data_IF_304560628557
#
_entry.id   IF_304560628557
#
_cell.length_a   1.000
_cell.length_b   1.000
_cell.length_c   1.000
_cell.angle_alpha   90.00
_cell.angle_beta   90.00
_cell.angle_gamma   90.00
#
_symmetry.space_group_name_H-M   'P 1'
#
loop_
_entity.id
_entity.type
_entity.pdbx_description
1 polymer ?
#
# COMPACT_ATOMS: atom_id res chain seq x y z
N UNK A 1 36.59 38.90 51.91
CA UNK A 1 36.37 40.12 51.37
C UNK A 1 35.61 40.34 49.67
N UNK A 2 34.63 40.55 50.00
CA UNK A 2 33.32 40.47 48.70
C UNK A 2 33.71 41.67 48.13
N UNK A 3 33.94 41.52 46.91
CA UNK A 3 33.90 43.05 45.58
C UNK A 3 32.58 42.92 44.95
N UNK A 4 31.51 43.60 45.16
CA UNK A 4 30.08 43.60 44.18
C UNK A 4 31.10 44.99 43.38
N UNK A 5 30.36 44.99 42.04
CA UNK A 5 30.27 46.16 41.16
C UNK A 5 28.74 45.95 40.32
N UNK A 6 28.57 46.71 40.64
CA UNK A 6 27.46 47.56 39.80
C UNK A 6 26.58 47.61 38.39
N UNK A 7 25.08 47.26 38.88
CA UNK A 7 24.41 47.32 37.54
C UNK A 7 24.99 49.24 36.86
N UNK A 8 24.33 48.54 35.55
CA UNK A 8 23.68 50.08 34.74
C UNK A 8 22.88 49.53 33.11
N UNK A 9 21.81 49.32 33.09
CA UNK A 9 20.98 49.11 32.06
C UNK A 9 21.16 50.56 30.71
N UNK A 10 21.02 49.99 29.23
CA UNK A 10 19.98 50.92 28.70
C UNK A 10 18.88 50.74 27.79
N UNK A 11 17.78 51.43 27.50
CA UNK A 11 16.92 51.24 27.33
C UNK A 11 17.11 51.46 25.74
N UNK A 12 15.57 50.38 25.16
CA UNK A 12 14.87 50.53 23.68
C UNK A 12 15.18 51.39 22.83
N UNK A 13 14.98 50.96 21.80
CA UNK A 13 14.64 51.70 20.51
C UNK A 13 14.70 51.16 19.41
N UNK A 14 13.11 50.83 18.98
CA UNK A 14 12.22 50.13 18.09
C UNK A 14 12.14 51.23 16.73
N UNK A 15 13.18 50.72 15.15
CA UNK A 15 12.03 51.50 14.29
C UNK A 15 11.64 50.51 12.92
N UNK A 16 10.64 50.81 13.01
CA UNK A 16 10.08 50.64 12.00
C UNK A 16 9.95 51.14 10.79
N UNK A 17 10.08 49.87 9.95
CA UNK A 17 10.06 50.59 8.49
C UNK A 17 9.07 50.26 7.20
N UNK A 18 8.19 51.45 6.95
CA UNK A 18 6.82 50.85 6.24
C UNK A 18 7.26 51.16 4.84
N UNK A 19 6.49 50.67 4.29
CA UNK A 19 5.80 50.77 2.82
C UNK A 19 6.70 51.27 1.86
N UNK A 20 7.13 50.76 0.80
CA UNK A 20 6.52 51.13 -0.91
C UNK A 20 5.73 49.83 -1.74
N UNK A 21 4.54 50.29 -2.34
CA UNK A 21 3.46 49.73 -3.15
C UNK A 21 4.55 50.39 -4.31
N UNK A 22 4.13 48.91 -5.25
CA UNK A 22 4.26 49.19 -6.62
C UNK A 22 3.38 48.11 -7.20
N UNK A 23 2.08 48.65 -7.40
CA UNK A 23 0.91 48.00 -8.79
C UNK A 23 1.26 48.46 -10.02
N UNK A 24 1.09 47.46 -11.34
CA UNK A 24 0.92 47.41 -12.52
C UNK A 24 0.45 46.07 -12.69
N UNK A 25 -0.76 46.48 -13.78
CA UNK A 25 -1.47 45.38 -13.97
C UNK A 25 -1.21 44.29 -15.07
N UNK A 26 -2.05 42.92 -15.09
CA UNK A 26 -2.08 41.98 -15.85
C UNK A 26 -1.95 41.94 -17.23
N UNK A 27 -1.04 41.62 -17.92
CA UNK A 27 -1.13 41.21 -19.63
C UNK A 27 -1.43 39.79 -19.55
N UNK A 28 -2.82 39.53 -20.54
CA UNK A 28 -3.42 38.41 -20.53
C UNK A 28 -2.80 38.06 -22.21
N UNK A 29 -1.99 36.54 -22.56
CA UNK A 29 -2.32 36.31 -23.90
C UNK A 29 -2.28 34.58 -23.80
N UNK A 30 -3.33 34.61 -24.79
CA UNK A 30 -3.83 33.31 -24.85
C UNK A 30 -2.56 33.10 -26.58
N UNK A 31 -2.12 31.40 -26.36
CA UNK A 31 -1.62 30.99 -27.87
C UNK A 31 -1.65 29.63 -27.41
N UNK A 32 -3.02 29.37 -28.28
CA UNK A 32 -2.34 27.79 -28.56
C UNK A 32 -1.57 27.68 -29.36
N UNK A 33 -0.62 26.31 -29.34
CA UNK A 33 -0.06 25.67 -30.07
C UNK A 33 -0.80 23.79 -30.43
N UNK A 34 -1.10 23.90 -32.17
CA UNK A 34 -1.68 22.93 -32.15
C UNK A 34 -0.38 22.21 -32.67
N UNK A 35 0.01 21.34 -32.66
CA UNK A 35 0.63 20.14 -33.62
C UNK A 35 -0.01 18.73 -34.17
N UNK A 36 -0.16 19.38 -34.95
CA UNK A 36 -0.51 18.22 -35.70
C UNK A 36 0.64 17.26 -36.13
N UNK A 37 0.36 15.99 -35.83
CA UNK A 37 1.15 14.80 -36.78
C UNK A 37 0.25 13.86 -37.52
N UNK A 38 0.79 13.47 -38.71
CA UNK A 38 -0.19 13.37 -39.64
C UNK A 38 -0.64 11.49 -39.76
N UNK A 39 -1.67 11.02 -39.58
CA UNK A 39 -2.36 9.91 -39.89
C UNK A 39 -1.60 9.18 -41.02
N UNK A 40 -1.38 7.60 -40.26
CA UNK A 40 -1.12 6.69 -41.17
C UNK A 40 -2.71 5.70 -41.59
N UNK A 41 -2.72 6.09 -42.60
CA UNK A 41 -4.08 4.79 -43.09
C UNK A 41 -3.66 3.73 -43.27
N UNK A 42 -4.29 2.51 -42.68
CA UNK A 42 -5.16 1.28 -43.40
C UNK A 42 -3.95 0.75 -44.11
N UNK A 43 -3.63 -0.56 -44.12
CA UNK A 43 -3.89 -2.15 -44.63
C UNK A 43 -4.88 -2.55 -43.90
N UNK A 44 -6.00 -3.30 -44.40
CA UNK A 44 -6.66 -4.41 -44.22
C UNK A 44 -5.95 -5.57 -45.17
N UNK A 45 -5.79 -6.63 -44.38
CA UNK A 45 -5.72 -7.74 -45.24
C UNK A 45 -6.77 -8.51 -45.69
N UNK A 46 -7.26 -8.63 -46.74
CA UNK A 46 -8.62 -9.56 -46.87
C UNK A 46 -7.56 -10.83 -47.66
N UNK A 47 -8.02 -12.35 -47.16
CA UNK A 47 -7.90 -13.49 -47.57
C UNK A 47 -8.24 -14.65 -46.55
N UNK A 48 -9.01 -15.61 -46.91
CA UNK A 48 -9.99 -15.90 -48.05
C UNK A 48 -10.33 -17.17 -47.06
N UNK A 49 -11.63 -17.90 -47.14
CA UNK A 49 -12.64 -18.34 -47.19
C UNK A 49 -12.58 -19.33 -48.41
N UNK A 50 -12.10 -20.84 -47.93
CA UNK A 50 -12.29 -22.12 -48.02
C UNK A 50 -13.20 -23.11 -47.38
N UNK A 51 -14.04 -23.50 -47.99
CA UNK A 51 -15.25 -24.24 -47.44
C UNK A 51 -14.83 -25.85 -47.70
N UNK A 52 -14.99 -26.70 -47.11
CA UNK A 52 -15.73 -28.27 -46.82
C UNK A 52 -16.37 -28.77 -46.06
N UNK A 53 -17.36 -29.38 -46.94
CA UNK A 53 -18.61 -29.93 -45.88
C UNK A 53 -18.20 -31.60 -46.46
N UNK A 54 -18.52 -32.37 -45.98
CA UNK A 54 -19.64 -33.86 -46.23
C UNK A 54 -18.79 -34.82 -45.01
N UNK A 55 -19.85 -35.59 -44.33
CA UNK A 55 -20.92 -36.05 -43.73
C UNK A 55 -20.51 -37.48 -44.09
N UNK A 56 -21.17 -37.67 -42.70
CA UNK A 56 -21.87 -39.13 -42.17
C UNK A 56 -21.36 -40.25 -42.71
N UNK A 57 -21.00 -41.51 -41.66
CA UNK A 57 -21.67 -42.43 -41.62
C UNK A 57 -21.90 -43.42 -39.94
N UNK A 58 -23.37 -43.53 -40.17
CA UNK A 58 -24.09 -44.30 -38.69
C UNK A 58 -23.22 -45.60 -38.27
N UNK A 59 -23.77 -45.99 -36.83
CA UNK A 59 -23.93 -47.81 -36.61
C UNK A 59 -24.23 -47.82 -35.36
N UNK A 60 -24.78 -48.37 -34.38
CA UNK A 60 -25.11 -48.48 -33.30
C UNK A 60 -25.17 -49.63 -32.30
N UNK A 61 -25.04 -49.33 -31.47
CA UNK A 61 -25.18 -51.00 -30.08
C UNK A 61 -25.54 -49.78 -28.95
N UNK A 62 -27.25 -51.05 -28.72
CA UNK A 62 -28.19 -50.87 -27.63
C UNK A 62 -28.00 -51.41 -26.46
N UNK A 63 -28.27 -50.57 -25.48
CA UNK A 63 -28.83 -50.80 -23.52
C UNK A 63 -28.80 -52.11 -23.35
N UNK A 64 -28.56 -52.36 -22.24
CA UNK A 64 -28.54 -53.66 -21.66
C UNK A 64 -29.12 -52.87 -20.07
N UNK A 65 -30.44 -52.85 -19.74
CA UNK A 65 -31.05 -53.04 -18.34
C UNK A 65 -30.79 -53.96 -17.37
N UNK A 66 -30.45 -53.76 -15.87
CA UNK A 66 -30.83 -54.72 -15.02
C UNK A 66 -30.92 -53.88 -13.42
N UNK A 67 -32.17 -54.10 -12.89
CA UNK A 67 -33.15 -53.27 -11.85
C UNK A 67 -32.24 -53.10 -10.30
N UNK A 68 -32.61 -51.92 -9.60
CA UNK A 68 -32.70 -51.32 -8.13
C UNK A 68 -33.05 -52.41 -6.91
N UNK A 69 -31.99 -52.14 -6.24
CA UNK A 69 -32.95 -52.54 -4.77
C UNK A 69 -32.44 -51.21 -3.94
N UNK A 70 -33.61 -51.03 -2.98
CA UNK A 70 -33.51 -50.44 -1.85
C UNK A 70 -32.90 -50.23 -0.74
N UNK A 71 -33.00 -48.67 0.07
CA UNK A 71 -33.12 -48.63 1.51
C UNK A 71 -31.69 -48.31 1.82
N UNK A 72 -31.22 -47.23 2.52
CA UNK A 72 -32.02 -46.62 3.33
C UNK A 72 -31.63 -45.16 3.86
N UNK A 73 -32.29 -43.79 4.28
CA UNK A 73 -32.43 -43.09 4.27
C UNK A 73 -31.90 -42.11 5.64
N UNK A 74 -30.75 -41.36 5.57
CA UNK A 74 -30.14 -40.31 6.59
C UNK A 74 -29.63 -39.26 6.26
N UNK A 75 -30.06 -38.28 6.58
CA UNK A 75 -30.31 -36.74 6.45
C UNK A 75 -29.09 -36.00 7.06
N UNK A 76 -28.27 -35.46 6.78
CA UNK A 76 -27.80 -34.62 7.96
C UNK A 76 -28.18 -33.37 7.36
N UNK A 77 -28.01 -32.65 9.11
CA UNK A 77 -28.47 -31.79 9.24
C UNK A 77 -27.84 -30.40 8.20
N UNK A 78 -28.85 -29.56 7.64
CA UNK A 78 -28.71 -28.06 7.34
C UNK A 78 -28.40 -27.17 8.42
N UNK A 79 -27.62 -26.89 8.04
CA UNK A 79 -26.94 -25.40 8.90
C UNK A 79 -26.55 -24.32 7.71
N UNK A 80 -26.90 -23.75 7.98
CA UNK A 80 -26.81 -22.09 6.59
C UNK A 80 -25.68 -21.60 7.66
N UNK A 81 -24.28 -21.76 7.64
CA UNK A 81 -23.23 -20.77 7.67
C UNK A 81 -23.41 -20.43 6.72
N UNK A 82 -23.31 -18.84 5.54
CA UNK A 82 -23.05 -18.49 4.67
C UNK A 82 -21.70 -17.79 5.58
N UNK A 83 -20.67 -17.73 5.04
CA UNK A 83 -19.71 -17.09 5.64
C UNK A 83 -19.79 -16.03 4.93
N UNK A 84 -20.05 -14.92 6.17
CA UNK A 84 -20.30 -13.10 5.64
C UNK A 84 -18.88 -13.01 5.60
N UNK A 85 -18.27 -12.81 4.63
CA UNK A 85 -16.46 -12.08 4.44
C UNK A 85 -16.85 -11.06 5.04
N UNK A 86 -16.85 -10.25 6.44
CA UNK A 86 -16.49 -8.93 6.96
C UNK A 86 -15.26 -9.43 7.55
N UNK A 87 -14.51 -8.82 7.07
CA UNK A 87 -13.18 -8.96 7.51
C UNK A 87 -13.12 -8.19 8.72
N UNK A 88 -12.95 -8.91 9.68
CA UNK A 88 -13.08 -8.19 11.05
C UNK A 88 -11.77 -7.86 11.48
N UNK A 89 -11.38 -6.67 12.31
CA UNK A 89 -10.11 -6.16 12.66
C UNK A 89 -9.84 -7.69 13.70
N UNK A 90 -8.75 -8.30 13.38
CA UNK A 90 -8.27 -9.48 13.96
C UNK A 90 -7.45 -10.77 13.83
N UNK A 91 -7.01 -10.42 12.41
CA UNK A 91 -6.38 -11.57 11.16
C UNK A 91 -5.06 -11.47 12.16
N UNK A 92 -4.64 -12.33 12.83
CA UNK A 92 -2.88 -12.61 13.25
C UNK A 92 -2.48 -12.36 11.61
N UNK A 93 -1.20 -11.28 12.03
CA UNK A 93 -0.54 -10.68 10.83
C UNK A 93 0.71 -11.94 10.59
N UNK A 94 1.15 -12.03 9.42
CA UNK A 94 1.87 -13.15 8.66
C UNK A 94 3.59 -12.72 9.44
N UNK A 95 4.24 -13.32 10.17
CA UNK A 95 6.00 -12.88 10.49
C UNK A 95 6.36 -12.14 8.99
N UNK A 96 7.32 -11.34 9.47
CA UNK A 96 8.47 -10.70 8.24
C UNK A 96 8.94 -10.03 8.75
N UNK A 97 10.30 -10.15 8.21
CA UNK A 97 11.20 -9.05 8.71
C UNK A 97 10.90 -7.71 7.75
N UNK A 98 11.33 -7.03 9.32
CA UNK A 98 11.23 -5.26 8.90
C UNK A 98 12.38 -4.92 9.46
N UNK A 99 13.14 -3.78 8.45
CA UNK A 99 14.21 -3.37 8.93
C UNK A 99 13.84 -1.65 8.82
N UNK A 100 14.66 -0.97 10.05
CA UNK A 100 14.61 0.41 10.30
C UNK A 100 15.75 1.00 10.34
N UNK A 101 16.07 1.95 9.84
CA UNK A 101 17.07 2.99 10.46
C UNK A 101 16.57 3.61 12.03
N UNK A 102 17.86 3.88 13.23
CA UNK A 102 17.40 4.43 14.34
C UNK A 102 18.26 4.69 14.67
N UNK A 103 18.13 6.24 14.80
CA UNK A 103 19.69 6.84 15.46
C UNK A 103 20.04 6.55 16.71
N UNK A 104 21.44 5.76 16.75
CA UNK A 104 22.17 5.23 17.84
C UNK A 104 23.30 5.56 17.48
N UNK A 105 24.00 6.17 18.52
CA UNK A 105 25.35 6.39 18.57
C UNK A 105 26.02 5.88 19.84
N UNK A 106 25.56 5.38 21.00
CA UNK A 106 26.26 4.41 21.78
C UNK A 106 25.50 3.08 22.26
N UNK A 107 26.47 2.25 22.59
CA UNK A 107 25.47 0.87 23.35
C UNK A 107 24.61 0.53 24.03
N UNK A 108 24.52 1.81 24.99
CA UNK A 108 23.10 2.32 26.03
C UNK A 108 21.92 2.50 24.71
N UNK A 109 22.15 2.93 23.71
CA UNK A 109 21.13 3.46 22.68
C UNK A 109 20.65 2.01 22.16
N UNK A 110 21.37 1.07 21.81
CA UNK A 110 21.57 -0.31 21.73
C UNK A 110 20.41 -1.15 22.54
N UNK A 111 20.63 -0.65 23.98
CA UNK A 111 20.17 -1.86 24.96
C UNK A 111 18.70 -1.14 25.24
N UNK A 112 18.31 -0.23 24.77
CA UNK A 112 17.22 0.93 25.03
C UNK A 112 16.24 0.49 23.92
N UNK A 113 16.75 0.11 22.76
CA UNK A 113 15.82 -0.03 21.89
C UNK A 113 15.26 -1.25 21.58
N UNK A 114 16.74 -2.08 22.23
CA UNK A 114 16.08 -3.64 21.77
C UNK A 114 15.36 -3.99 23.14
N UNK A 115 15.13 -3.28 24.50
CA UNK A 115 14.45 -3.50 25.46
C UNK A 115 12.80 -3.22 25.38
N UNK A 116 12.75 -2.17 24.65
CA UNK A 116 11.44 -1.56 24.37
C UNK A 116 10.82 -1.98 22.85
N UNK A 117 11.49 -2.92 22.07
CA UNK A 117 11.13 -3.51 21.28
C UNK A 117 10.37 -4.87 21.58
N UNK A 118 11.60 -5.60 22.57
CA UNK A 118 10.88 -6.79 23.29
C UNK A 118 9.62 -6.90 24.08
N UNK A 119 9.14 -5.45 24.26
CA UNK A 119 7.92 -5.47 24.52
C UNK A 119 6.74 -5.52 23.99
N UNK A 120 6.91 -5.34 22.77
CA UNK A 120 6.11 -4.95 21.60
C UNK A 120 5.37 -6.50 21.59
N UNK A 121 3.78 -7.16 21.78
CA UNK A 121 3.39 -7.81 21.28
C UNK A 121 3.66 -8.26 19.90
N UNK A 122 4.07 -9.56 19.64
CA UNK A 122 4.16 -10.17 18.20
C UNK A 122 5.74 -9.81 17.68
N UNK A 123 6.61 -9.80 18.55
CA UNK A 123 8.24 -9.43 18.05
C UNK A 123 8.71 -10.41 18.54
N UNK A 124 9.64 -10.92 17.87
CA UNK A 124 9.91 -12.44 18.16
C UNK A 124 11.49 -11.96 18.40
N UNK A 125 12.15 -11.59 17.13
CA UNK A 125 13.48 -11.28 17.60
C UNK A 125 14.02 -9.85 16.78
N UNK A 126 14.97 -9.64 17.48
CA UNK A 126 15.65 -7.67 17.72
C UNK A 126 16.99 -7.68 17.45
N UNK A 127 17.67 -7.75 15.76
CA UNK A 127 18.81 -7.62 15.37
C UNK A 127 19.19 -6.10 15.50
N UNK A 128 20.56 -5.51 16.24
CA UNK A 128 20.60 -3.98 15.69
C UNK A 128 22.24 -4.51 15.24
N UNK A 129 22.34 -3.41 14.18
CA UNK A 129 23.73 -2.84 14.09
C UNK A 129 24.19 -1.71 14.08
N UNK A 130 24.61 -1.39 15.01
CA UNK A 130 25.18 -0.38 16.03
C UNK A 130 26.01 0.80 14.57
N UNK A 131 26.77 -0.13 14.03
CA UNK A 131 27.45 0.87 13.24
C UNK A 131 27.20 1.34 11.91
N UNK A 132 25.79 0.65 10.87
CA UNK A 132 25.28 0.93 10.47
C UNK A 132 23.51 1.97 10.35
N UNK A 133 23.49 1.97 11.97
CA UNK A 133 22.56 2.75 12.82
C UNK A 133 21.10 1.47 12.55
N UNK A 134 21.08 0.16 12.17
CA UNK A 134 20.02 -0.29 11.98
C UNK A 134 19.34 -1.33 12.76
N UNK A 135 18.08 -1.61 12.83
CA UNK A 135 17.92 -2.25 13.67
C UNK A 135 16.24 -3.42 12.66
N UNK A 136 16.71 -4.31 12.75
CA UNK A 136 15.37 -5.17 11.88
C UNK A 136 15.33 -6.11 13.38
N UNK A 137 13.94 -6.53 13.01
CA UNK A 137 12.68 -6.68 13.48
C UNK A 137 11.62 -8.04 12.84
N UNK A 138 12.22 -9.07 13.44
CA UNK A 138 11.42 -10.28 12.79
C UNK A 138 10.10 -10.54 14.21
N UNK A 139 8.92 -10.46 13.45
CA UNK A 139 7.61 -10.77 14.20
C UNK A 139 6.07 -10.44 13.10
N UNK A 140 5.14 -10.73 14.07
CA UNK A 140 3.88 -10.60 13.82
C UNK A 140 3.42 -8.95 13.99
N UNK A 141 4.38 -8.06 14.60
CA UNK A 141 3.64 -6.84 14.78
C UNK A 141 3.63 -6.07 13.71
N UNK A 142 2.27 -4.54 14.00
CA UNK A 142 2.39 -3.46 12.89
C UNK A 142 3.12 -2.88 12.55
N UNK A 143 3.51 -2.26 11.36
CA UNK A 143 4.97 -1.39 10.90
C UNK A 143 4.60 0.02 11.83
N UNK A 144 3.35 0.64 12.39
CA UNK A 144 2.73 1.40 13.06
C UNK A 144 3.13 0.89 14.45
N UNK A 145 2.92 -0.34 15.06
CA UNK A 145 2.89 -0.35 16.65
C UNK A 145 4.55 0.07 17.02
N UNK A 146 5.53 -0.65 15.48
CA UNK A 146 6.90 -1.03 16.22
C UNK A 146 7.43 0.59 15.73
N UNK A 147 6.93 1.51 15.03
CA UNK A 147 7.71 2.61 14.43
C UNK A 147 6.97 3.49 16.40
N UNK A 148 6.29 3.69 16.28
CA UNK A 148 5.78 4.07 17.68
C UNK A 148 6.77 3.75 18.79
N UNK A 149 7.01 2.05 19.05
CA UNK A 149 7.53 1.78 19.65
C UNK A 149 9.08 2.54 19.98
N UNK A 150 9.88 2.68 18.82
CA UNK A 150 10.83 3.05 18.22
C UNK A 150 10.78 4.45 18.54
N UNK A 151 10.12 5.11 18.01
CA UNK A 151 9.78 7.20 18.87
C UNK A 151 9.86 7.09 20.20
N UNK A 152 9.33 6.04 21.11
CA UNK A 152 9.05 6.19 21.95
C UNK A 152 10.30 6.07 23.62
N UNK A 153 11.36 5.70 22.36
CA UNK A 153 12.54 5.62 23.12
C UNK A 153 13.33 6.82 22.72
N UNK A 154 12.74 7.99 22.47
CA UNK A 154 13.40 9.46 22.53
C UNK A 154 14.53 9.22 20.94
N UNK A 155 14.18 8.55 19.98
CA UNK A 155 15.13 8.44 18.55
C UNK A 155 13.88 8.34 17.54
N UNK A 156 14.48 9.02 16.59
CA UNK A 156 13.76 9.17 15.19
C UNK A 156 14.19 7.19 14.67
N UNK A 157 13.06 6.96 13.88
CA UNK A 157 12.79 5.80 13.13
C UNK A 157 12.53 5.74 11.93
N UNK A 158 13.46 5.33 10.93
CA UNK A 158 12.37 5.40 9.50
C UNK A 158 12.74 3.65 9.17
N UNK A 159 11.39 3.63 8.22
CA UNK A 159 11.33 2.40 7.53
C UNK A 159 12.17 2.55 6.37
N UNK A 160 12.70 1.39 6.71
CA UNK A 160 13.99 1.32 5.20
C UNK A 160 13.39 -0.32 4.18
N UNK A 161 13.42 -1.24 4.92
CA UNK A 161 12.96 -2.39 4.25
C UNK A 161 11.77 -3.41 5.01
N UNK A 162 11.51 -3.81 4.12
CA UNK A 162 10.47 -5.28 4.07
C UNK A 162 10.48 -6.20 3.47
N UNK A 163 10.34 -7.57 3.92
CA UNK A 163 10.50 -8.81 3.45
C UNK A 163 11.47 -9.65 3.33
N UNK A 164 11.75 -10.49 2.67
CA UNK A 164 12.63 -11.66 2.42
C UNK A 164 13.52 -11.59 1.25
N UNK A 165 14.75 -10.38 1.11
CA UNK A 165 15.38 -9.82 -0.22
C UNK A 165 15.99 -11.27 -0.97
N UNK A 166 16.20 -12.08 -0.11
CA UNK A 166 16.50 -13.34 -0.25
C UNK A 166 15.97 -14.51 -1.26
N UNK A 167 14.50 -14.47 -1.17
CA UNK A 167 13.82 -15.25 -1.31
C UNK A 167 13.14 -14.51 -2.60
N UNK A 168 13.03 -13.31 -2.90
CA UNK A 168 12.46 -12.63 -3.89
C UNK A 168 13.11 -11.36 -3.96
N UNK A 169 12.96 -11.12 -5.69
CA UNK A 169 13.42 -9.72 -6.31
C UNK A 169 12.70 -8.67 -6.07
N UNK A 170 11.01 -8.55 -5.54
CA UNK A 170 10.56 -7.72 -5.17
C UNK A 170 9.51 -8.17 -4.12
N UNK A 171 10.37 -7.70 -2.50
CA UNK A 171 9.70 -8.15 -1.38
C UNK A 171 9.14 -6.71 -0.75
N UNK A 172 9.04 -5.96 -1.38
CA UNK A 172 7.94 -4.66 -1.06
C UNK A 172 7.34 -3.50 -1.76
N UNK A 173 6.49 -2.92 -1.77
CA UNK A 173 5.74 -2.24 -2.55
C UNK A 173 5.40 -0.67 -1.59
N UNK A 174 4.85 0.14 -2.02
CA UNK A 174 4.42 1.10 -1.21
C UNK A 174 3.11 2.11 -2.13
N UNK A 175 2.38 2.01 -1.86
CA UNK A 175 1.14 2.99 -2.65
C UNK A 175 0.76 4.65 -1.49
N UNK A 176 1.37 5.57 -1.97
CA UNK A 176 1.83 7.22 -1.29
C UNK A 176 0.71 8.06 -1.68
N UNK A 177 -0.84 8.18 -0.81
CA UNK A 177 -1.44 9.38 -1.21
C UNK A 177 -1.10 10.67 -0.92
N UNK A 178 -1.02 11.71 -1.06
CA UNK A 178 -0.28 13.19 -1.39
C UNK A 178 -1.23 13.71 -1.51
N UNK A 179 -2.73 13.59 -2.04
CA UNK A 179 -3.58 14.57 -2.83
C UNK A 179 -4.96 15.45 -1.46
N UNK A 180 -4.98 16.09 -1.73
CA UNK A 180 -5.81 17.16 -0.54
C UNK A 180 -6.72 16.57 0.43
N UNK A 181 -7.38 15.58 0.03
CA UNK A 181 -8.73 15.17 -0.05
C UNK A 181 -8.05 13.35 1.35
N UNK A 182 -7.39 13.23 0.94
CA UNK A 182 -6.77 11.86 1.66
C UNK A 182 -5.00 11.47 1.68
N UNK A 183 -4.41 11.62 2.92
CA UNK A 183 -3.09 10.97 3.23
C UNK A 183 -3.23 10.09 3.08
N UNK A 184 -2.14 9.23 2.82
CA UNK A 184 -1.89 7.87 3.61
C UNK A 184 -0.90 7.25 2.48
N UNK A 185 -0.73 5.88 3.53
CA UNK A 185 0.56 4.96 2.99
C UNK A 185 0.11 3.90 3.26
N UNK A 186 -0.14 2.83 1.76
CA UNK A 186 -0.25 1.33 1.66
C UNK A 186 0.74 0.73 1.53
N UNK A 187 1.10 -0.41 2.33
CA UNK A 187 2.12 -1.12 2.40
C UNK A 187 2.16 -2.66 2.05
N UNK A 188 3.01 -3.14 1.07
CA UNK A 188 2.41 -4.26 1.13
C UNK A 188 3.75 -5.10 1.26
N UNK A 189 4.08 -6.29 1.57
CA UNK A 189 5.14 -7.04 1.87
C UNK A 189 5.13 -8.25 1.38
N UNK A 190 5.63 -8.76 0.70
CA UNK A 190 5.62 -10.44 0.26
C UNK A 190 6.36 -11.16 1.58
N UNK A 191 5.58 -12.10 2.08
CA UNK A 191 5.85 -13.06 3.09
C UNK A 191 6.33 -14.63 1.97
N UNK A 192 5.19 -15.06 1.61
CA UNK A 192 5.66 -16.12 0.76
C UNK A 192 4.72 -16.05 -0.69
N UNK A 193 5.30 -17.30 -1.85
CA UNK A 193 4.43 -16.98 -2.97
C UNK A 193 3.02 -16.96 -3.01
N UNK A 194 1.97 -17.34 -2.02
CA UNK A 194 0.52 -16.93 -1.73
C UNK A 194 0.44 -16.00 -1.09
N UNK A 195 1.09 -15.44 -0.57
CA UNK A 195 0.84 -14.29 0.63
C UNK A 195 1.52 -12.89 0.70
N UNK A 196 0.64 -12.23 0.63
CA UNK A 196 1.17 -10.94 1.05
C UNK A 196 0.82 -10.15 1.99
N UNK A 197 1.55 -9.22 3.02
CA UNK A 197 1.40 -8.42 4.39
C UNK A 197 0.70 -7.30 3.59
N UNK A 198 -0.36 -6.76 4.47
CA UNK A 198 -0.59 -5.28 3.17
C UNK A 198 -1.33 -4.11 4.85
N UNK A 199 -0.55 -3.04 5.13
CA UNK A 199 -0.70 -2.01 6.12
C UNK A 199 -0.69 -1.30 5.09
N UNK A 200 -2.34 -0.49 5.79
CA UNK A 200 -2.21 0.78 5.63
C UNK A 200 -2.95 1.63 6.53
N UNK A 201 -2.35 2.57 6.44
CA UNK A 201 -2.75 4.52 7.48
C UNK A 201 -3.44 5.05 6.69
N UNK A 202 -4.48 5.76 6.86
CA UNK A 202 -5.28 6.97 5.97
C UNK A 202 -5.41 8.06 6.91
N UNK A 203 -5.73 8.97 6.41
CA UNK A 203 -6.15 10.44 6.96
C UNK A 203 -6.90 11.09 6.23
N UNK A 204 -7.84 11.81 6.93
CA UNK A 204 -8.81 13.57 6.53
C UNK A 204 -9.98 13.03 5.36
N UNK A 205 -10.62 11.86 4.99
CA UNK A 205 -11.65 11.47 5.00
C UNK A 205 -12.81 11.52 6.17
N UNK A 206 -14.10 11.53 5.26
CA UNK A 206 -15.27 11.79 6.52
C UNK A 206 -15.57 10.63 7.34
N UNK A 207 -16.08 10.20 8.35
CA UNK A 207 -16.08 9.29 9.58
C UNK A 207 -17.23 8.27 8.57
N UNK A 208 -17.19 7.27 8.56
CA UNK A 208 -17.62 6.26 8.16
C UNK A 208 -17.28 5.33 7.18
N UNK A 209 -18.03 4.14 6.55
CA UNK A 209 -17.66 2.80 5.71
C UNK A 209 -16.57 3.51 4.35
N UNK A 210 -16.05 3.14 3.89
CA UNK A 210 -15.07 3.38 2.28
C UNK A 210 -14.46 2.10 1.81
N UNK A 211 -15.28 1.86 0.37
CA UNK A 211 -14.72 0.57 -0.11
C UNK A 211 -12.94 0.75 -0.70
N UNK A 212 -12.29 0.21 -0.65
CA UNK A 212 -11.06 -0.08 -1.20
C UNK A 212 -10.87 -1.42 -2.60
N UNK A 213 -9.43 -0.77 -3.21
CA UNK A 213 -9.08 -2.13 -3.87
C UNK A 213 -7.90 -1.57 -4.31
N UNK A 214 -7.32 -3.20 -5.07
CA UNK A 214 -6.48 -2.66 -6.07
C UNK A 214 -6.54 -2.61 -7.62
N UNK A 215 -6.82 -1.53 -8.15
CA UNK A 215 -6.98 -1.82 -9.64
C UNK A 215 -6.39 -2.34 -10.82
N UNK A 216 -6.54 -2.29 -12.01
CA UNK A 216 -6.12 -2.97 -13.25
C UNK A 216 -4.51 -2.07 -13.44
N UNK A 217 -5.01 -0.79 -13.52
CA UNK A 217 -4.36 0.30 -14.29
C UNK A 217 -3.66 1.55 -13.28
N UNK A 218 -2.42 1.30 -13.03
CA UNK A 218 -1.75 2.76 -12.42
C UNK A 218 -1.42 4.22 -13.32
N UNK A 219 -3.38 4.38 -13.94
CA UNK A 219 -3.32 5.47 -15.15
C UNK A 219 -4.33 6.48 -13.90
N UNK A 220 -3.19 7.45 -13.30
CA UNK A 220 -3.87 8.79 -12.58
C UNK A 220 -4.26 9.69 -14.03
N UNK A 221 -4.26 10.05 -14.97
CA UNK A 221 -4.63 11.03 -15.77
C UNK A 221 -5.97 11.76 -15.87
N UNK A 222 -6.99 10.49 -15.16
CA UNK A 222 -8.37 10.91 -15.10
C UNK A 222 -8.41 10.66 -13.43
N UNK A 223 -7.70 10.77 -12.48
CA UNK A 223 -7.98 10.00 -11.82
C UNK A 223 -7.96 8.54 -10.77
N UNK A 224 -9.14 8.56 -9.81
CA UNK A 224 -9.23 6.87 -9.53
C UNK A 224 -10.36 6.37 -11.08
N UNK A 225 -11.08 7.07 -11.80
CA UNK A 225 -11.70 6.87 -12.99
C UNK A 225 -11.01 6.26 -13.91
N UNK A 226 -9.37 6.88 -14.04
CA UNK A 226 -8.80 6.29 -15.29
C UNK A 226 -8.22 4.77 -14.49
N UNK A 227 -8.07 4.20 -13.27
CA UNK A 227 -7.48 3.27 -13.04
C UNK A 227 -8.06 1.56 -13.50
N UNK A 228 -9.10 1.65 -14.46
CA UNK A 228 -9.65 -0.15 -15.15
C UNK A 228 -10.54 -0.23 -13.80
N UNK A 229 -10.78 -1.39 -13.83
CA UNK A 229 -11.49 -2.57 -12.89
C UNK A 229 -10.68 -2.81 -11.24
N UNK A 230 -11.27 -3.48 -10.86
CA UNK A 230 -10.99 -4.42 -9.50
C UNK A 230 -9.62 -5.08 -10.41
N UNK A 231 -8.84 -5.19 -9.92
CA UNK A 231 -7.82 -6.09 -10.49
C UNK A 231 -8.03 -7.55 -10.03
N UNK A 232 -8.13 -8.23 -11.29
CA UNK A 232 -8.33 -9.50 -11.04
C UNK A 232 -7.82 -10.28 -12.20
N UNK A 233 -6.91 -11.75 -11.99
CA UNK A 233 -6.14 -12.19 -13.11
C UNK A 233 -6.81 -13.13 -13.69
N UNK A 234 -6.71 -13.44 -14.68
CA UNK A 234 -7.88 -14.58 -15.16
C UNK A 234 -7.90 -16.03 -14.91
N UNK A 235 -6.97 -16.54 -13.84
CA UNK A 235 -6.95 -17.59 -13.48
C UNK A 235 -7.71 -17.40 -12.24
N UNK A 236 -8.30 -17.03 -11.11
CA UNK A 236 -8.84 -17.06 -10.06
C UNK A 236 -10.29 -17.60 -10.33
N UNK A 237 -9.99 -18.61 -9.16
CA UNK A 237 -11.35 -19.31 -9.01
C UNK A 237 -12.47 -18.55 -8.34
N UNK A 238 -11.95 -17.83 -7.82
CA UNK A 238 -12.94 -17.18 -6.69
C UNK A 238 -13.77 -16.00 -7.12
N UNK A 239 -15.22 -15.95 -6.65
CA UNK A 239 -16.18 -15.25 -6.89
C UNK A 239 -15.62 -13.70 -6.70
N UNK A 240 -14.70 -13.20 -5.94
CA UNK A 240 -14.72 -12.05 -5.70
C UNK A 240 -13.36 -11.88 -6.35
N UNK A 241 -12.89 -10.24 -6.73
CA UNK A 241 -12.10 -10.16 -7.22
C UNK A 241 -10.85 -10.09 -6.44
N UNK A 242 -9.62 -10.45 -7.20
CA UNK A 242 -8.78 -10.76 -6.14
C UNK A 242 -8.13 -9.58 -5.63
N UNK A 243 -8.10 -8.11 -5.78
CA UNK A 243 -7.58 -6.52 -5.90
C UNK A 243 -9.07 -6.13 -5.17
N UNK A 244 -9.82 -6.92 -4.33
CA UNK A 244 -10.80 -6.80 -3.64
C UNK A 244 -10.01 -6.68 -2.18
N UNK A 245 -10.26 -5.13 -1.34
CA UNK A 245 -9.41 -5.27 -0.06
C UNK A 245 -10.27 -5.01 0.92
N UNK A 246 -11.95 -5.12 0.73
CA UNK A 246 -12.86 -5.22 1.24
C UNK A 246 -13.52 -3.61 1.93
N UNK A 247 -13.65 -3.27 2.99
CA UNK A 247 -13.91 -2.00 3.46
C UNK A 247 -13.18 -1.01 4.67
N UNK A 248 -12.77 0.11 4.38
CA UNK A 248 -12.21 1.27 5.23
C UNK A 248 -13.41 1.28 6.16
N UNK A 249 -13.07 1.49 7.43
CA UNK A 249 -14.00 2.69 8.67
C UNK A 249 -13.16 3.48 8.93
N UNK A 250 -13.03 4.61 8.82
CA UNK A 250 -12.76 6.08 8.98
C UNK A 250 -13.45 6.14 10.85
N UNK A 251 -12.95 6.55 11.50
CA UNK A 251 -13.11 7.30 12.62
C UNK A 251 -13.54 8.52 12.43
N UNK A 252 -14.07 9.33 14.07
CA UNK A 252 -14.92 10.89 14.11
C UNK A 252 -13.03 11.41 13.93
N UNK A 253 -12.44 11.31 13.65
CA UNK A 253 -11.43 11.82 13.55
C UNK A 253 -10.98 11.86 11.96
N UNK A 254 -11.09 11.05 11.42
CA UNK A 254 -10.72 10.99 9.87
C UNK A 254 -9.59 9.85 9.50
N UNK A 255 -9.38 9.08 10.40
CA UNK A 255 -8.04 8.18 10.36
C UNK A 255 -8.59 6.90 10.23
N UNK A 256 -7.89 6.04 9.14
CA UNK A 256 -8.10 4.81 9.03
C UNK A 256 -7.25 3.72 8.68
N UNK A 257 -7.20 2.70 10.22
CA UNK A 257 -5.95 1.49 9.80
C UNK A 257 -6.35 0.44 9.46
N UNK A 258 -5.79 -0.40 8.51
CA UNK A 258 -5.90 -1.49 8.31
C UNK A 258 -4.26 -2.70 8.40
N UNK A 259 -4.42 -3.93 9.09
CA UNK A 259 -3.31 -4.31 8.54
C UNK A 259 -3.71 -6.05 8.89
N UNK A 260 -3.60 -6.61 7.28
CA UNK A 260 -4.08 -8.17 7.44
C UNK A 260 -3.11 -8.84 6.23
N UNK A 261 -3.41 -10.36 6.17
CA UNK A 261 -2.87 -10.82 5.50
C UNK A 261 -4.00 -11.33 3.96
N UNK A 262 -3.69 -10.99 2.55
CA UNK A 262 -4.07 -11.56 1.44
C UNK A 262 -3.66 -12.42 0.64
N UNK A 263 -4.26 -13.96 0.52
CA UNK A 263 -3.88 -14.84 0.03
C UNK A 263 -3.97 -14.64 -1.40
N UNK A 264 -3.21 -15.44 -2.17
CA UNK A 264 -2.90 -15.61 -3.48
C UNK A 264 -2.36 -14.10 -4.43
N UNK A 265 -1.97 -13.39 -3.66
CA UNK A 265 -1.67 -11.60 -3.98
C UNK A 265 -0.03 -11.69 -3.72
N UNK A 266 0.61 -11.73 -5.05
CA UNK A 266 2.10 -11.26 -5.01
C UNK A 266 2.54 -9.75 -5.60
N UNK A 267 3.11 -9.44 -4.88
CA UNK A 267 3.79 -7.86 -4.84
C UNK A 267 4.37 -7.60 -5.74
N UNK A 268 4.58 -8.17 -6.56
CA UNK A 268 5.50 -8.33 -8.16
C UNK A 268 4.50 -7.77 -9.08
N UNK A 269 3.27 -8.60 -9.08
CA UNK A 269 2.22 -8.69 -10.21
C UNK A 269 1.17 -7.17 -9.51
N UNK A 270 1.52 -6.38 -8.29
CA UNK A 270 0.85 -5.53 -8.05
C UNK A 270 1.70 -3.92 -8.61
N UNK A 271 3.01 -4.02 -9.29
CA UNK A 271 3.78 -3.12 -9.38
C UNK A 271 3.09 -2.03 -10.41
N UNK A 272 2.91 -0.89 -10.70
CA UNK A 272 2.52 -0.28 -11.58
C UNK A 272 0.93 -0.04 -11.81
N UNK A 273 0.50 -1.11 -10.46
CA UNK A 273 -1.14 -0.46 -10.52
C UNK A 273 -1.48 0.01 -9.75
N UNK A 274 -2.56 0.66 -8.81
CA UNK A 274 -3.14 1.32 -8.06
C UNK A 274 -3.66 0.92 -7.09
N UNK A 275 -3.74 1.38 -6.09
CA UNK A 275 -4.89 1.50 -4.84
C UNK A 275 -5.88 2.65 -4.70
N UNK A 276 -7.15 2.30 -4.69
CA UNK A 276 -8.26 3.30 -4.92
C UNK A 276 -8.98 2.73 -3.89
N UNK A 277 -9.49 3.96 -3.61
CA UNK A 277 -10.28 4.39 -2.45
C UNK A 277 -11.67 4.86 -2.65
N UNK A 278 -13.17 4.34 -2.57
CA UNK A 278 -14.16 4.80 -3.03
C UNK A 278 -14.75 5.58 -1.78
N UNK A 279 -16.72 6.57 -2.54
CA UNK A 279 -16.98 6.97 -1.38
C UNK A 279 -17.93 6.18 -1.04
N UNK A 280 -18.45 4.75 -1.57
CA UNK A 280 -19.18 3.60 -0.91
C UNK A 280 -18.51 2.39 -0.90
N UNK A 281 -19.18 1.65 0.43
CA UNK A 281 -18.85 0.53 0.37
C UNK A 281 -18.72 -0.80 -1.15
N UNK A 282 -20.04 -0.66 -1.60
CA UNK A 282 -20.16 -1.13 -2.87
C UNK A 282 -19.02 -0.84 -4.08
N UNK A 283 -18.43 0.13 -3.93
CA UNK A 283 -17.47 0.56 -5.35
C UNK A 283 -18.30 0.64 -6.40
N UNK A 284 -19.22 1.21 -6.59
CA UNK A 284 -20.33 1.57 -7.53
C UNK A 284 -19.57 2.96 -8.03
N UNK A 285 -19.29 3.83 -7.57
CA UNK A 285 -18.51 5.32 -7.93
C UNK A 285 -16.94 4.74 -9.12
N UNK A 286 -16.51 6.12 -9.26
CA UNK A 286 -15.37 5.78 -10.25
C UNK A 286 -13.98 5.63 -9.44
N UNK A 287 -14.28 5.86 -7.88
CA UNK A 287 -13.18 5.95 -7.10
C UNK A 287 -13.21 7.23 -6.65
N UNK A 288 -12.89 7.85 -5.02
CA UNK A 288 -12.35 9.28 -5.08
C UNK A 288 -11.13 9.71 -5.30
N UNK A 289 -10.33 8.89 -4.74
CA UNK A 289 -8.29 9.05 -4.76
C UNK A 289 -8.11 7.78 -5.18
N UNK A 290 -7.21 7.98 -5.94
CA UNK A 290 -6.14 6.71 -6.58
C UNK A 290 -4.56 6.80 -6.24
N UNK A 291 -4.06 5.87 -6.00
CA UNK A 291 -2.19 6.07 -5.91
C UNK A 291 -1.69 5.00 -6.59
N UNK A 292 -0.24 5.11 -7.40
CA UNK A 292 -0.04 4.24 -7.85
C UNK A 292 1.08 3.20 -6.88
N UNK A 293 0.84 1.88 -7.23
CA UNK A 293 1.91 0.87 -6.61
C UNK A 293 3.25 1.16 -6.91
N UNK A 294 4.08 1.78 -6.00
CA UNK A 294 5.44 1.31 -6.67
C UNK A 294 6.17 0.55 -5.84
N UNK A 295 7.32 0.05 -6.27
CA UNK A 295 8.23 -0.78 -5.72
C UNK A 295 8.60 -0.16 -4.45
N UNK A 296 8.89 -0.66 -3.61
CA UNK A 296 9.68 -0.25 -2.24
C UNK A 296 10.90 -1.04 -2.08
N UNK A 297 12.06 -1.01 -1.32
CA UNK A 297 13.30 -1.72 -0.93
C UNK A 297 12.59 -2.78 -0.16
N UNK A 298 13.36 -4.40 -0.22
CA UNK A 298 13.20 -4.88 0.65
C UNK A 298 14.17 -5.06 1.54
N UNK A 299 14.15 -5.28 3.13
CA UNK A 299 15.01 -5.75 3.39
C UNK A 299 17.09 -5.63 3.09
N UNK A 300 17.81 -4.98 3.63
CA UNK A 300 19.46 -4.86 3.20
C UNK A 300 19.30 -3.78 1.53
N UNK A 301 18.05 -3.53 1.19
CA UNK A 301 18.21 -3.13 -0.47
C UNK A 301 17.86 -1.10 -0.16
N UNK A 302 18.16 -0.67 1.10
CA UNK A 302 18.22 0.76 1.15
C UNK A 302 18.76 1.23 2.40
N UNK A 303 19.65 2.06 2.34
CA UNK A 303 21.01 2.66 3.69
C UNK A 303 20.94 3.84 2.94
N UNK A 304 20.32 4.74 2.11
CA UNK A 304 20.62 5.92 1.47
C UNK A 304 20.30 6.86 2.51
N UNK A 305 21.44 7.69 2.93
CA UNK A 305 21.10 8.98 3.91
C UNK A 305 20.80 10.47 3.22
N UNK A 306 21.15 10.12 1.92
CA UNK A 306 21.04 11.50 1.21
C UNK A 306 20.29 11.36 -0.12
N UNK A 307 19.35 12.32 -0.29
CA UNK A 307 18.43 12.45 -1.24
C UNK A 307 19.38 13.51 -2.32
N UNK A 308 19.94 13.26 -3.21
CA UNK A 308 20.67 13.50 -4.44
C UNK A 308 19.60 14.21 -5.20
N UNK A 309 18.54 13.94 -5.28
CA UNK A 309 17.44 15.47 -6.34
C UNK A 309 17.36 16.96 -5.63
N UNK A 310 17.37 17.03 -4.88
CA UNK A 310 17.10 18.08 -4.12
C UNK A 310 18.29 18.44 -2.97
N UNK A 311 19.02 17.48 -2.74
CA UNK A 311 20.16 17.40 -1.70
C UNK A 311 19.79 17.25 -0.58
N UNK A 312 18.71 16.85 -0.11
CA UNK A 312 17.98 16.84 1.36
C UNK A 312 18.77 15.76 1.85
N UNK A 313 19.27 15.76 3.07
CA UNK A 313 19.45 14.90 4.06
C UNK A 313 18.14 14.27 4.76
N UNK A 314 18.18 12.65 4.04
CA UNK A 314 16.84 11.89 4.35
C UNK A 314 17.15 11.21 5.89
N UNK A 315 18.50 10.81 6.23
CA UNK A 315 18.73 10.61 7.36
C UNK A 315 20.03 11.09 7.85
N UNK A 316 20.04 12.17 9.11
CA UNK A 316 21.32 12.28 9.58
C UNK A 316 20.79 11.56 11.30
N UNK A 317 22.40 11.35 12.10
CA UNK A 317 22.27 10.59 13.26
C UNK A 317 22.99 11.64 14.32
#
# INVERSE_FOLDING_TARGET
MAFLRSMLTPKTAAIASAAAFVSSLPSSSSSHSSSQFPGFLSKTLNSGSIPLSWKDNLGPFRLGVVKSLAASKMEPPSSNHKPSSSIQNGAFLPELLTEYMVDMSCEGCVEAVKNKLQTVAGVKNVEVDLTNQVVRVLGTSPVKTMTDALEQTGRKARLIGQGSPDDYLVSAAVSEFKGPLVFGIVRFAQVNMELARIEANFNGLSPGKHGWSINEFGDLTGGAASTGKVYNPANSADKEPLGDLGTLEFDEKGDAFFSGGKQNLRVLDLIGRSVVVYETEDKSDPGLVAAVIARSAGVGENYKKLCTCDGTTIWEA
#
